data_IF_644046253534
#
_entry.id   IF_644046253534
#
_cell.length_a   1.000
_cell.length_b   1.000
_cell.length_c   1.000
_cell.angle_alpha   90.00
_cell.angle_beta   90.00
_cell.angle_gamma   90.00
#
_symmetry.space_group_name_H-M   'P 1'
#
loop_
_entity.id
_entity.type
_entity.pdbx_description
1 polymer ?
#
# COMPACT_ATOMS: atom_id res chain seq x y z
N UNK A 1 -20.05 5.70 43.39
CA UNK A 1 -19.74 6.59 42.58
C UNK A 1 -18.42 7.95 43.07
N UNK A 2 -17.97 8.15 44.12
CA UNK A 2 -16.96 8.83 44.15
C UNK A 2 -15.63 8.18 44.61
N UNK A 3 -15.68 6.53 45.02
CA UNK A 3 -14.41 5.60 45.14
C UNK A 3 -14.10 5.35 43.67
N UNK A 4 -15.02 5.50 42.62
CA UNK A 4 -14.52 4.79 41.40
C UNK A 4 -13.76 6.12 41.04
N UNK A 5 -14.17 7.64 40.96
CA UNK A 5 -13.88 9.00 40.58
C UNK A 5 -13.05 8.88 40.88
N UNK A 6 -12.15 8.50 42.29
CA UNK A 6 -10.89 8.77 43.14
C UNK A 6 -9.89 7.69 42.04
N UNK A 7 -10.74 6.04 42.49
CA UNK A 7 -9.61 5.02 41.53
C UNK A 7 -9.19 6.09 39.95
N UNK A 8 -10.18 5.99 39.18
CA UNK A 8 -9.56 6.75 38.07
C UNK A 8 -8.63 8.27 38.23
N UNK A 9 -8.69 8.68 38.66
CA UNK A 9 -7.70 10.27 39.41
C UNK A 9 -6.46 9.21 39.55
N UNK A 10 -6.60 8.60 40.54
CA UNK A 10 -5.16 7.61 41.15
C UNK A 10 -4.31 7.14 39.98
N UNK A 11 -5.08 6.17 39.09
CA UNK A 11 -4.79 5.61 37.92
C UNK A 11 -3.92 6.55 37.06
N UNK A 12 -4.53 7.87 36.50
CA UNK A 12 -4.10 8.87 35.98
C UNK A 12 -3.34 9.57 36.38
N UNK A 13 -2.98 10.04 37.66
CA UNK A 13 -1.79 10.81 38.54
C UNK A 13 -0.49 9.76 38.58
N UNK A 14 -0.59 8.54 38.61
CA UNK A 14 0.35 7.72 39.44
C UNK A 14 0.36 7.03 37.80
N UNK A 15 0.53 7.52 36.62
CA UNK A 15 1.03 6.85 35.81
C UNK A 15 1.11 5.49 35.48
N UNK A 16 0.64 5.04 35.91
CA UNK A 16 0.78 3.48 36.13
C UNK A 16 -0.01 2.36 34.98
N UNK A 17 -0.81 3.29 34.08
CA UNK A 17 -1.03 2.81 32.84
C UNK A 17 0.49 2.76 31.77
N UNK A 18 1.50 3.60 31.71
CA UNK A 18 2.80 3.64 31.55
C UNK A 18 4.08 2.64 32.08
N UNK A 19 3.82 1.87 33.15
CA UNK A 19 4.41 0.83 33.78
C UNK A 19 4.29 -0.67 33.27
N UNK A 20 2.84 -0.84 32.96
CA UNK A 20 2.51 -2.04 32.30
C UNK A 20 2.83 -2.46 31.04
N UNK A 21 3.86 -3.10 30.81
CA UNK A 21 3.86 -3.82 29.74
C UNK A 21 2.27 -3.84 28.74
N UNK A 22 1.99 -3.37 27.78
CA UNK A 22 0.68 -4.12 26.80
C UNK A 22 -0.35 -2.90 27.36
N UNK A 23 -0.76 -1.71 28.13
CA UNK A 23 -1.51 -1.26 28.13
C UNK A 23 -1.25 0.69 28.20
N UNK A 24 -0.42 0.84 27.24
CA UNK A 24 0.03 2.08 26.58
C UNK A 24 0.42 2.26 25.20
N UNK A 25 0.26 2.96 24.49
CA UNK A 25 0.59 3.17 22.83
C UNK A 25 1.78 3.03 22.56
N UNK A 26 2.63 2.32 22.27
CA UNK A 26 4.17 1.73 22.36
C UNK A 26 4.46 3.21 21.82
N UNK A 27 4.84 3.44 22.91
CA UNK A 27 5.62 5.22 22.83
C UNK A 27 7.28 4.96 22.56
N UNK A 28 8.03 4.07 22.42
CA UNK A 28 9.65 4.51 21.97
C UNK A 28 8.87 3.40 20.68
N UNK A 29 9.03 3.81 19.44
CA UNK A 29 9.81 3.16 18.11
C UNK A 29 10.91 3.03 18.93
N UNK A 30 11.49 1.79 18.34
CA UNK A 30 12.60 0.85 18.46
C UNK A 30 13.64 1.94 17.63
N UNK A 31 13.97 3.52 17.89
CA UNK A 31 14.53 3.87 16.49
C UNK A 31 15.96 4.79 17.24
N UNK A 32 16.75 4.18 18.21
CA UNK A 32 17.92 3.84 18.38
C UNK A 32 18.76 3.51 17.17
N UNK A 33 18.46 4.12 15.81
CA UNK A 33 19.31 4.00 14.64
C UNK A 33 21.36 3.58 15.35
N UNK A 34 21.20 2.33 15.53
CA UNK A 34 22.79 2.07 16.06
C UNK A 34 23.41 1.84 14.89
N UNK A 35 24.33 1.95 14.67
CA UNK A 35 25.21 1.53 13.53
C UNK A 35 25.37 -0.08 13.04
N UNK A 36 24.99 -0.71 14.48
CA UNK A 36 24.53 -2.28 14.39
C UNK A 36 23.59 -2.80 12.96
N UNK A 37 22.69 -1.64 13.47
CA UNK A 37 20.87 -1.94 12.62
C UNK A 37 21.56 -1.94 11.39
N UNK A 38 22.06 -0.57 10.91
CA UNK A 38 22.38 -0.24 9.47
C UNK A 38 23.42 -1.25 9.01
N UNK A 39 24.25 -1.98 9.82
CA UNK A 39 24.93 -2.85 8.64
C UNK A 39 24.06 -4.28 8.70
N UNK A 40 23.05 -4.76 9.06
CA UNK A 40 22.26 -5.70 9.20
C UNK A 40 21.21 -5.53 8.36
N UNK A 41 20.93 -4.46 7.96
CA UNK A 41 20.09 -3.85 7.28
C UNK A 41 20.89 -4.06 5.26
N UNK A 42 21.72 -3.35 5.62
CA UNK A 42 22.85 -3.53 4.26
C UNK A 42 23.16 -4.58 3.72
N UNK A 43 23.48 -5.93 5.00
CA UNK A 43 23.45 -7.39 4.55
C UNK A 43 22.31 -7.91 4.21
N UNK A 44 21.32 -7.84 4.61
CA UNK A 44 20.00 -7.85 4.07
C UNK A 44 19.49 -7.76 3.08
N UNK A 45 19.87 -6.41 2.61
CA UNK A 45 19.64 -6.05 1.05
C UNK A 45 20.66 -6.16 0.28
N UNK A 46 21.83 -6.75 0.61
CA UNK A 46 22.60 -7.28 -0.34
C UNK A 46 22.23 -8.93 -0.90
N UNK A 47 21.94 -9.57 0.45
CA UNK A 47 21.22 -10.79 0.04
C UNK A 47 20.08 -10.99 -0.64
N UNK A 48 18.71 -10.08 -0.24
CA UNK A 48 18.20 -9.86 -0.95
C UNK A 48 18.28 -9.71 -2.47
N UNK A 49 18.85 -8.65 -2.88
CA UNK A 49 19.70 -8.02 -4.31
C UNK A 49 20.24 -9.54 -5.22
N UNK A 50 20.74 -9.97 -4.81
CA UNK A 50 21.26 -11.27 -4.88
C UNK A 50 20.27 -12.51 -5.57
N UNK A 51 19.35 -12.93 -4.27
CA UNK A 51 18.44 -13.69 -4.19
C UNK A 51 17.27 -13.16 -5.61
N UNK A 52 17.35 -11.76 -5.85
CA UNK A 52 16.09 -10.91 -6.56
C UNK A 52 17.17 -11.55 -8.20
N UNK A 53 18.24 -11.34 -8.26
CA UNK A 53 19.38 -11.44 -9.55
C UNK A 53 19.37 -12.79 -10.17
N UNK A 54 19.31 -13.92 -9.12
CA UNK A 54 19.57 -14.96 -9.44
C UNK A 54 18.03 -15.66 -9.55
N UNK A 55 16.73 -14.82 -9.06
CA UNK A 55 15.54 -15.51 -9.66
C UNK A 55 15.27 -15.17 -10.79
N UNK A 56 15.96 -14.00 -11.55
CA UNK A 56 15.86 -13.62 -13.16
C UNK A 56 16.37 -13.75 -13.72
N UNK A 57 17.65 -14.50 -13.02
CA UNK A 57 18.88 -15.16 -14.59
C UNK A 57 18.38 -16.52 -14.50
N UNK A 58 17.25 -17.44 -13.75
CA UNK A 58 17.00 -18.40 -13.88
C UNK A 58 15.40 -18.77 -13.44
N UNK A 59 15.07 -19.00 -14.76
CA UNK A 59 14.46 -20.40 -14.97
C UNK A 59 15.05 -21.56 -15.17
N UNK A 60 15.27 -22.01 -14.49
CA UNK A 60 15.18 -23.90 -14.14
C UNK A 60 14.13 -23.78 -12.82
N UNK A 61 13.41 -25.11 -13.59
CA UNK A 61 12.50 -25.83 -12.61
C UNK A 61 12.88 -25.86 -11.13
N UNK A 62 12.23 -25.08 -10.11
CA UNK A 62 12.06 -24.67 -8.83
C UNK A 62 13.24 -26.09 -8.12
N UNK A 63 14.40 -25.92 -7.43
CA UNK A 63 14.48 -26.60 -7.12
C UNK A 63 13.99 -26.85 -5.50
N UNK A 64 13.70 -27.71 -5.23
CA UNK A 64 13.13 -28.10 -3.86
C UNK A 64 13.79 -27.67 -2.99
N UNK A 65 13.52 -26.83 -2.32
CA UNK A 65 14.04 -26.17 -0.81
C UNK A 65 13.31 -27.13 -0.05
N UNK A 66 14.03 -27.62 1.40
CA UNK A 66 13.45 -28.26 2.52
C UNK A 66 12.10 -27.81 2.89
N UNK A 67 11.07 -28.34 2.65
CA UNK A 67 9.96 -27.59 3.40
C UNK A 67 8.89 -27.25 2.33
N UNK A 68 9.12 -27.23 1.13
CA UNK A 68 8.24 -26.82 -0.06
C UNK A 68 7.44 -28.15 -0.33
N UNK A 69 6.25 -28.45 0.40
CA UNK A 69 5.21 -29.70 0.14
C UNK A 69 4.90 -29.50 -1.30
N UNK A 70 5.91 -29.98 -2.27
CA UNK A 70 5.33 -29.96 -3.44
C UNK A 70 4.79 -29.62 -4.72
N UNK A 71 3.85 -29.19 -5.00
CA UNK A 71 2.78 -29.33 -5.84
C UNK A 71 1.36 -28.81 -4.96
N UNK A 72 1.22 -27.71 -4.46
CA UNK A 72 -0.01 -27.53 -3.46
C UNK A 72 -1.05 -27.96 -3.31
N UNK A 73 -1.39 -28.79 -2.94
CA UNK A 73 -2.69 -30.13 -2.77
C UNK A 73 -4.29 -29.24 -2.95
N UNK A 74 -4.09 -27.91 -2.23
CA UNK A 74 -4.87 -27.10 -1.96
C UNK A 74 -5.31 -25.85 -3.20
N UNK A 75 -4.45 -25.97 -3.94
CA UNK A 75 -4.51 -25.14 -5.26
C UNK A 75 -3.68 -23.64 -5.13
N UNK A 76 -3.46 -23.03 -6.18
CA UNK A 76 -3.38 -21.93 -5.86
C UNK A 76 -4.08 -20.74 -4.95
N UNK A 77 -3.62 -20.02 -3.87
CA UNK A 77 -4.31 -18.81 -3.70
C UNK A 77 -4.29 -17.54 -4.47
N UNK A 78 -5.22 -17.33 -5.64
CA UNK A 78 -4.53 -16.50 -6.41
C UNK A 78 -5.90 -15.02 -5.98
N UNK A 79 -5.01 -13.39 -5.68
CA UNK A 79 -5.82 -12.62 -5.41
C UNK A 79 -6.21 -12.46 -6.55
N UNK A 80 -7.78 -11.69 -6.25
CA UNK A 80 -8.80 -11.48 -7.70
C UNK A 80 -7.82 -10.32 -8.43
N UNK A 81 -6.98 -9.41 -7.93
CA UNK A 81 -6.50 -8.58 -8.61
C UNK A 81 -5.24 -9.51 -9.21
N UNK A 82 -4.81 -10.27 -9.37
CA UNK A 82 -3.83 -11.25 -9.83
C UNK A 82 -4.04 -11.47 -11.95
N UNK A 83 -5.07 -11.62 -12.21
CA UNK A 83 -5.57 -11.63 -13.46
C UNK A 83 -5.85 -10.32 -13.82
N UNK A 84 -4.65 -9.94 -14.93
CA UNK A 84 -5.04 -9.21 -16.39
C UNK A 84 -5.71 -9.63 -17.31
N UNK A 85 -7.23 -9.02 -17.47
CA UNK A 85 -7.75 -9.47 -19.22
C UNK A 85 -7.42 -8.65 -20.33
N UNK A 86 -6.99 -9.13 -21.05
CA UNK A 86 -6.29 -8.27 -22.31
C UNK A 86 -7.88 -8.26 -22.75
N UNK A 87 -8.20 -7.16 -23.27
CA UNK A 87 -9.68 -6.59 -23.77
C UNK A 87 -9.26 -5.20 -25.03
N UNK A 88 -10.03 -5.60 -26.33
CA UNK A 88 -9.96 -4.74 -27.68
C UNK A 88 -10.45 -3.54 -27.03
N UNK A 89 -10.08 -2.23 -26.92
CA UNK A 89 -10.63 -0.98 -27.08
C UNK A 89 -10.69 -0.67 -28.12
N UNK A 90 -11.84 0.27 -28.56
CA UNK A 90 -12.08 0.70 -30.03
C UNK A 90 -10.78 2.14 -30.62
N UNK A 91 -10.73 2.72 -29.39
CA UNK A 91 -9.75 3.98 -29.82
C UNK A 91 -8.42 3.37 -28.95
N UNK A 92 -7.95 2.54 -28.10
CA UNK A 92 -6.98 2.33 -27.65
C UNK A 92 -5.81 1.00 -28.27
N UNK A 93 -6.88 0.10 -28.81
CA UNK A 93 -6.14 -1.26 -29.25
C UNK A 93 -5.99 -1.99 -27.94
N UNK A 94 -5.50 -3.18 -27.34
CA UNK A 94 -5.39 -4.19 -27.00
C UNK A 94 -4.86 -3.27 -25.05
N UNK A 95 -5.45 -3.50 -24.28
CA UNK A 95 -5.93 -2.57 -23.20
C UNK A 95 -5.78 -3.67 -21.84
N UNK A 96 -4.75 -3.45 -21.27
CA UNK A 96 -5.30 -4.53 -20.28
C UNK A 96 -5.72 -4.18 -19.11
N UNK A 97 -6.87 -4.81 -18.75
CA UNK A 97 -8.34 -4.40 -17.48
C UNK A 97 -8.00 -5.26 -16.47
N UNK A 98 -7.86 -4.71 -15.43
CA UNK A 98 -8.30 -5.47 -14.23
C UNK A 98 -9.47 -6.27 -13.98
N UNK A 99 -9.41 -7.36 -13.75
CA UNK A 99 -10.74 -7.77 -13.39
C UNK A 99 -11.44 -7.60 -12.71
N UNK A 100 -13.02 -7.29 -12.21
CA UNK A 100 -13.97 -6.52 -11.39
C UNK A 100 -13.55 -5.53 -10.84
N UNK A 101 -12.89 -4.60 -11.98
CA UNK A 101 -12.96 -3.00 -11.54
C UNK A 101 -13.91 -2.40 -11.76
N UNK A 102 -15.21 -3.06 -12.43
CA UNK A 102 -16.32 -2.12 -12.19
C UNK A 102 -16.94 -2.29 -11.00
N UNK A 103 -17.06 -3.59 -10.14
CA UNK A 103 -17.52 -3.57 -8.82
C UNK A 103 -16.75 -2.86 -8.07
N UNK A 104 -15.60 -2.78 -8.18
CA UNK A 104 -14.48 -1.82 -6.76
C UNK A 104 -14.93 -0.02 -7.36
N UNK A 105 -15.48 0.28 -8.57
CA UNK A 105 -16.03 1.60 -8.93
C UNK A 105 -17.20 1.67 -8.34
N UNK A 106 -18.20 0.51 -8.60
CA UNK A 106 -19.60 0.25 -7.54
C UNK A 106 -19.36 0.63 -6.28
N UNK A 107 -18.85 -0.14 -5.25
CA UNK A 107 -18.34 -0.07 -4.06
C UNK A 107 -17.75 1.43 -3.80
N UNK A 108 -16.50 1.86 -4.77
CA UNK A 108 -16.30 3.51 -4.34
C UNK A 108 -17.72 4.38 -4.31
N UNK A 109 -18.92 4.27 -4.97
CA UNK A 109 -19.72 5.28 -5.59
C UNK A 109 -20.43 4.83 -4.10
N UNK A 110 -21.16 3.24 -3.85
CA UNK A 110 -22.20 3.17 -3.00
C UNK A 110 -21.43 3.26 -1.41
N UNK A 111 -20.27 2.94 -0.97
CA UNK A 111 -19.60 3.38 -0.02
C UNK A 111 -19.07 4.42 0.45
N UNK A 112 -19.03 4.94 1.77
CA UNK A 112 -18.43 6.28 2.35
C UNK A 112 -17.40 5.12 2.91
N UNK A 113 -17.19 4.30 3.26
CA UNK A 113 -15.60 4.18 3.99
C UNK A 113 -14.59 3.20 2.64
N UNK A 114 -14.99 3.28 1.60
CA UNK A 114 -14.11 2.61 0.21
C UNK A 114 -13.38 3.77 -0.12
N UNK A 115 -12.56 3.86 -0.42
CA UNK A 115 -11.27 4.96 -0.73
C UNK A 115 -11.84 5.68 -2.26
N UNK A 116 -11.87 6.82 -2.15
CA UNK A 116 -12.28 7.76 -2.47
C UNK A 116 -11.05 8.61 -3.03
N UNK A 117 -10.39 8.53 -4.52
CA UNK A 117 -8.91 9.29 -5.08
C UNK A 117 -9.42 10.93 -5.48
N UNK A 118 -8.75 11.57 -5.78
CA UNK A 118 -8.80 12.78 -6.08
C UNK A 118 -9.74 12.58 -7.48
N UNK A 119 -9.31 11.67 -8.25
CA UNK A 119 -9.71 11.28 -9.78
C UNK A 119 -11.26 11.05 -9.53
N UNK A 120 -11.75 10.29 -8.69
CA UNK A 120 -12.97 9.95 -8.41
C UNK A 120 -13.95 11.36 -8.13
N UNK A 121 -13.66 12.41 -7.26
CA UNK A 121 -14.13 13.16 -6.60
C UNK A 121 -13.80 14.45 -7.87
N UNK A 122 -13.33 14.52 -8.92
CA UNK A 122 -12.97 15.38 -10.45
C UNK A 122 -13.84 15.19 -11.00
N UNK A 123 -14.15 13.58 -11.48
CA UNK A 123 -14.91 13.05 -12.50
C UNK A 123 -16.59 13.51 -12.08
N UNK A 124 -16.54 13.11 -10.46
CA UNK A 124 -18.15 13.56 -10.35
C UNK A 124 -17.97 14.94 -9.87
N UNK A 125 -17.59 16.03 -9.90
CA UNK A 125 -17.47 17.32 -10.26
C UNK A 125 -17.20 17.52 -11.46
N UNK A 126 -17.18 17.44 -12.71
CA UNK A 126 -16.95 17.54 -13.93
C UNK A 126 -15.87 18.58 -14.40
N UNK A 127 -14.65 18.79 -13.04
CA UNK A 127 -13.89 19.23 -12.84
C UNK A 127 -12.69 18.77 -14.28
N UNK A 128 -13.16 19.35 -15.09
CA UNK A 128 -11.86 18.32 -16.59
C UNK A 128 -10.61 18.73 -16.47
N UNK A 129 -9.55 17.86 -16.56
CA UNK A 129 -8.65 18.08 -15.90
C UNK A 129 -8.05 18.40 -17.58
N UNK A 130 -7.62 20.07 -18.12
CA UNK A 130 -6.78 20.15 -19.01
C UNK A 130 -5.87 19.08 -19.11
N UNK A 131 -5.44 17.99 -20.24
CA UNK A 131 -4.90 17.13 -20.23
C UNK A 131 -3.22 17.47 -20.01
N UNK A 132 -2.59 17.32 -18.95
CA UNK A 132 -1.29 17.77 -18.61
C UNK A 132 -0.36 16.54 -19.32
N UNK A 133 0.11 17.39 -20.21
CA UNK A 133 1.29 17.27 -21.41
C UNK A 133 2.32 17.09 -21.11
N UNK A 134 3.22 15.02 -20.51
CA UNK A 134 4.42 15.47 -19.99
C UNK A 134 5.60 16.46 -20.77
N UNK A 135 6.11 17.15 -20.37
CA UNK A 135 6.96 18.20 -20.77
C UNK A 135 6.19 19.81 -21.87
N UNK A 136 5.25 20.12 -21.04
CA UNK A 136 4.61 21.45 -21.53
C UNK A 136 5.09 22.35 -20.32
N UNK A 137 6.17 22.88 -21.10
CA UNK A 137 6.41 24.34 -19.89
C UNK A 137 4.89 25.03 -19.32
N UNK A 138 4.64 25.08 -17.96
CA UNK A 138 3.58 25.34 -17.45
C UNK A 138 3.47 27.28 -17.25
N UNK A 139 4.31 27.71 -18.04
CA UNK A 139 4.77 29.53 -18.37
C UNK A 139 4.33 29.98 -19.94
N UNK A 140 3.33 30.51 -19.62
CA UNK A 140 2.87 31.21 -20.61
C UNK A 140 1.25 31.54 -21.04
N UNK A 141 0.79 31.99 -19.89
CA UNK A 141 -1.29 32.42 -19.84
C UNK A 141 -1.34 33.39 -18.68
N UNK A 142 -0.72 34.41 -18.61
CA UNK A 142 -1.32 35.60 -17.98
C UNK A 142 -0.43 36.90 -18.55
N UNK A 143 -0.97 37.58 -18.94
CA UNK A 143 -1.07 38.88 -19.43
C UNK A 143 -1.00 39.24 -21.05
N UNK A 144 -2.53 39.49 -22.10
CA UNK A 144 -2.84 40.18 -22.52
C UNK A 144 -3.79 40.28 -22.20
N UNK A 145 -4.51 41.23 -21.39
CA UNK A 145 -6.13 42.25 -21.80
C UNK A 145 -5.83 42.97 -22.79
N UNK A 146 -6.53 42.73 -23.62
CA UNK A 146 -7.05 44.29 -24.67
C UNK A 146 -8.04 44.73 -24.03
#
# INVERSE_FOLDING_TARGET
MLCVIGCCLFVYCSDIYRLCPGWGSVRKFDADGNEDQRAREDLLQREYAQHQAALMEGTPAAAKVYGSIGKPTWGVLEAPTQREVLVQHPVHGEVKVRENFEDTQRLRRESSWWAKDERFFMEQSKVSRTQLLINEPTARLMGSVI
#
